data_IF_924259192388
#
_entry.id   IF_924259192388
#
_cell.length_a   1.000
_cell.length_b   1.000
_cell.length_c   1.000
_cell.angle_alpha   90.00
_cell.angle_beta   90.00
_cell.angle_gamma   90.00
#
_symmetry.space_group_name_H-M   'P 1'
#
loop_
_entity.id
_entity.type
_entity.pdbx_description
1 polymer ?
#
# COMPACT_ATOMS: atom_id res chain seq x y z
N UNK A 1 72.07 19.64 39.41
CA UNK A 1 71.16 20.77 38.47
C UNK A 1 69.67 20.13 37.82
N UNK A 2 68.79 20.82 38.87
CA UNK A 2 67.23 19.63 38.64
C UNK A 2 66.62 20.39 37.82
N UNK A 3 66.00 19.35 37.08
CA UNK A 3 65.08 19.73 35.98
C UNK A 3 63.52 20.02 36.31
N UNK A 4 63.71 21.90 35.73
CA UNK A 4 62.16 22.24 35.68
C UNK A 4 60.72 21.81 35.49
N UNK A 5 59.67 21.61 36.59
CA UNK A 5 58.80 21.16 36.46
C UNK A 5 57.61 22.74 35.63
N UNK A 6 56.87 21.67 34.17
CA UNK A 6 56.33 22.82 33.22
C UNK A 6 54.54 23.05 34.20
N UNK A 7 54.22 24.41 34.35
CA UNK A 7 53.43 25.18 34.87
C UNK A 7 51.87 24.77 34.18
N UNK A 8 50.93 23.81 35.11
CA UNK A 8 49.53 23.77 34.65
C UNK A 8 49.24 24.90 34.46
N UNK A 9 48.66 25.15 33.01
CA UNK A 9 47.38 25.71 32.45
C UNK A 9 46.39 25.52 32.97
N UNK A 10 45.39 26.26 34.00
CA UNK A 10 44.11 25.96 33.71
C UNK A 10 43.32 26.18 32.33
N UNK A 11 42.51 25.91 31.96
CA UNK A 11 41.78 25.97 30.68
C UNK A 11 40.41 26.04 31.78
N UNK A 12 39.71 27.35 31.81
CA UNK A 12 38.95 27.69 31.81
C UNK A 12 37.61 26.31 30.92
N UNK A 13 36.54 26.07 31.66
CA UNK A 13 35.32 25.24 31.67
C UNK A 13 34.60 25.75 30.07
N UNK A 14 34.35 25.23 29.26
CA UNK A 14 33.22 25.73 28.02
C UNK A 14 32.12 25.25 27.76
N UNK A 15 31.39 25.21 28.95
CA UNK A 15 30.23 25.40 29.66
C UNK A 15 29.43 26.18 29.23
N UNK A 16 29.59 27.39 28.57
CA UNK A 16 28.87 28.14 27.63
C UNK A 16 27.76 27.83 26.76
N UNK A 17 28.97 27.38 25.80
CA UNK A 17 28.72 26.96 24.13
C UNK A 17 27.99 26.29 24.55
N UNK A 18 27.86 24.93 24.91
CA UNK A 18 26.71 23.77 24.76
C UNK A 18 25.46 24.13 25.69
N UNK A 19 25.65 25.32 27.15
CA UNK A 19 24.21 25.57 27.08
C UNK A 19 23.26 26.55 26.17
N UNK A 20 24.11 27.46 25.33
CA UNK A 20 24.31 28.10 24.22
C UNK A 20 23.32 27.16 23.30
N UNK A 21 24.11 26.56 22.46
CA UNK A 21 23.72 25.31 21.62
C UNK A 21 22.07 24.60 22.28
N UNK A 22 21.97 24.03 23.17
CA UNK A 22 21.12 23.64 24.08
C UNK A 22 19.66 24.24 24.13
N UNK A 23 19.35 25.83 24.31
CA UNK A 23 18.40 26.41 24.77
C UNK A 23 18.37 27.14 22.93
N UNK A 24 19.04 27.41 21.53
CA UNK A 24 18.56 27.36 20.45
C UNK A 24 17.90 25.81 19.78
N UNK A 25 17.88 25.07 20.22
CA UNK A 25 17.24 23.48 19.53
C UNK A 25 15.74 22.95 20.53
N UNK A 26 15.51 24.38 21.29
CA UNK A 26 13.88 24.30 22.02
C UNK A 26 13.32 25.42 21.61
N UNK A 27 13.24 25.79 19.99
CA UNK A 27 11.90 26.55 19.41
C UNK A 27 10.79 25.00 19.46
N UNK A 28 9.86 25.09 20.03
CA UNK A 28 8.91 23.83 19.32
C UNK A 28 8.61 24.52 18.06
N UNK A 29 8.94 23.80 17.18
CA UNK A 29 8.23 23.61 15.86
C UNK A 29 6.75 23.83 15.72
N UNK A 30 6.14 24.47 15.54
CA UNK A 30 4.79 24.40 15.66
C UNK A 30 4.25 23.75 15.32
N UNK A 31 3.55 22.34 15.51
CA UNK A 31 3.26 21.37 15.06
C UNK A 31 2.21 21.92 13.87
N UNK A 32 2.32 22.21 12.69
CA UNK A 32 1.36 22.71 11.71
C UNK A 32 -0.24 21.32 12.10
N UNK A 33 -0.86 21.50 12.73
CA UNK A 33 -2.15 20.87 13.30
C UNK A 33 -3.14 21.23 12.01
N UNK A 34 -2.52 19.88 10.82
CA UNK A 34 -3.71 19.86 9.89
C UNK A 34 -5.24 19.90 10.26
N UNK A 35 -5.96 20.68 9.28
CA UNK A 35 -7.10 20.62 9.69
C UNK A 35 -8.07 19.58 8.68
N UNK A 36 -9.28 19.07 8.91
CA UNK A 36 -10.11 17.84 8.85
C UNK A 36 -10.30 18.35 7.23
N UNK A 37 -10.63 18.87 6.57
CA UNK A 37 -10.58 19.65 5.29
C UNK A 37 -9.18 19.49 4.08
N UNK A 38 -7.66 19.86 4.77
CA UNK A 38 -6.55 19.43 4.18
C UNK A 38 -6.43 18.18 4.41
N UNK A 39 -7.18 17.64 5.17
CA UNK A 39 -6.65 15.93 5.07
C UNK A 39 -7.13 15.42 4.02
N UNK A 40 -8.44 15.59 4.44
CA UNK A 40 -9.58 15.26 3.18
C UNK A 40 -8.86 15.45 1.57
N UNK A 41 -8.50 16.14 1.58
CA UNK A 41 -8.34 17.04 0.08
C UNK A 41 -7.21 15.94 -0.33
N UNK A 42 -5.97 15.85 0.84
CA UNK A 42 -5.05 15.08 0.62
C UNK A 42 -5.11 13.74 0.32
N UNK A 43 -5.98 13.07 1.17
CA UNK A 43 -6.77 11.68 0.40
C UNK A 43 -7.40 12.07 -0.56
N UNK A 44 -8.37 12.62 -1.29
CA UNK A 44 -8.87 12.99 -2.82
C UNK A 44 -7.52 12.81 -3.30
N UNK A 45 -6.77 13.72 -3.59
CA UNK A 45 -5.55 14.11 -4.41
C UNK A 45 -5.34 12.32 -4.61
N UNK A 46 -4.25 11.75 -3.53
CA UNK A 46 -3.85 10.50 -3.66
C UNK A 46 -4.50 9.23 -4.13
N UNK A 47 -6.62 9.00 -3.83
CA UNK A 47 -6.84 8.42 -4.54
C UNK A 47 -7.71 8.83 -5.93
N UNK A 48 -7.52 10.39 -6.37
CA UNK A 48 -7.15 10.79 -8.15
C UNK A 48 -6.04 10.44 -8.18
N UNK A 49 -4.70 10.64 -8.23
CA UNK A 49 -3.45 10.00 -8.76
C UNK A 49 -3.55 8.55 -8.78
N UNK A 50 -4.02 7.43 -8.02
CA UNK A 50 -4.32 6.11 -8.12
C UNK A 50 -4.95 5.55 -9.41
N UNK A 51 -6.41 6.60 -9.75
CA UNK A 51 -6.99 6.48 -10.67
C UNK A 51 -6.19 7.15 -11.92
N UNK A 52 -5.52 8.10 -11.93
CA UNK A 52 -4.98 8.44 -13.03
C UNK A 52 -3.41 7.30 -13.68
N UNK A 53 -3.16 7.24 -12.71
CA UNK A 53 -1.89 5.94 -12.70
C UNK A 53 -2.47 4.67 -13.57
N UNK A 54 -3.08 4.06 -12.75
CA UNK A 54 -4.05 3.28 -12.83
C UNK A 54 -4.86 3.07 -14.47
N UNK A 55 -5.04 4.34 -14.91
CA UNK A 55 -5.52 4.33 -16.29
C UNK A 55 -4.30 4.33 -17.07
N UNK A 56 -3.43 4.72 -16.65
CA UNK A 56 -1.79 5.22 -17.58
C UNK A 56 -1.46 3.70 -17.71
N UNK A 57 -1.41 2.70 -16.79
CA UNK A 57 -0.93 1.30 -16.73
C UNK A 57 -1.81 0.59 -17.69
N UNK A 58 -3.65 0.80 -17.83
CA UNK A 58 -3.92 -0.10 -18.54
C UNK A 58 -3.79 0.38 -20.18
N UNK A 59 -3.74 1.94 -20.38
CA UNK A 59 -3.07 2.19 -21.80
C UNK A 59 -1.72 1.78 -21.89
N UNK A 60 -1.08 0.81 -21.48
CA UNK A 60 0.41 0.56 -21.44
C UNK A 60 1.88 1.80 -21.69
N UNK A 61 0.96 3.04 -21.10
CA UNK A 61 2.30 4.17 -20.95
C UNK A 61 2.52 3.96 -19.48
N UNK A 62 2.74 3.30 -18.87
CA UNK A 62 3.09 2.99 -17.37
C UNK A 62 3.56 1.41 -17.45
N UNK A 63 4.88 1.03 -17.38
CA UNK A 63 5.22 -0.65 -17.91
C UNK A 63 4.26 -1.23 -15.82
N UNK A 64 5.04 -0.43 -14.70
CA UNK A 64 4.95 -1.31 -13.60
C UNK A 64 4.12 -0.20 -12.57
N UNK A 65 3.00 -0.69 -11.72
CA UNK A 65 3.00 0.39 -10.92
C UNK A 65 2.45 -0.28 -9.00
N UNK A 66 2.96 0.23 -8.29
CA UNK A 66 3.11 -0.60 -6.76
C UNK A 66 1.82 0.54 -6.22
N UNK A 67 1.02 -0.07 -5.44
CA UNK A 67 0.29 0.98 -4.75
C UNK A 67 0.12 0.23 -3.42
N UNK A 68 0.87 0.94 -2.66
CA UNK A 68 1.29 0.82 -0.94
C UNK A 68 0.08 1.27 -0.15
N UNK A 69 -0.39 0.79 1.06
CA UNK A 69 -1.06 1.43 2.13
C UNK A 69 -1.94 0.31 3.14
N UNK A 70 -2.51 0.44 4.18
CA UNK A 70 -3.15 0.00 5.12
C UNK A 70 -4.73 -0.48 4.40
N UNK A 71 -4.71 -1.77 5.09
CA UNK A 71 -6.04 -2.56 4.55
C UNK A 71 -7.42 -1.68 4.54
N UNK A 72 -8.33 -1.83 3.66
CA UNK A 72 -9.19 -1.53 3.65
C UNK A 72 -9.89 0.05 3.38
N UNK A 73 -8.97 0.27 2.46
CA UNK A 73 -8.93 1.69 2.14
C UNK A 73 -10.16 2.17 0.86
N UNK A 74 -9.65 1.08 0.21
CA UNK A 74 -10.52 0.89 -0.95
C UNK A 74 -9.48 0.92 -2.25
N UNK A 75 -8.18 0.48 -1.93
CA UNK A 75 -7.31 0.68 -2.79
C UNK A 75 -7.88 -0.57 -4.25
N UNK A 76 -8.12 -1.86 -3.96
CA UNK A 76 -8.38 -2.99 -4.90
C UNK A 76 -9.38 -2.65 -5.26
N UNK A 77 -11.00 -1.97 -4.90
CA UNK A 77 -11.92 -1.06 -5.48
C UNK A 77 -11.05 -0.38 -6.48
N UNK A 78 -10.50 0.67 -6.51
CA UNK A 78 -10.42 1.81 -7.61
C UNK A 78 -9.40 1.17 -8.37
N UNK A 79 -8.88 -0.28 -8.43
CA UNK A 79 -7.88 -0.69 -9.51
C UNK A 79 -9.03 -1.76 -10.08
N UNK A 80 -10.06 -2.40 -9.95
CA UNK A 80 -10.95 -3.51 -10.09
C UNK A 80 -11.86 -2.55 -10.63
N UNK A 81 -12.60 -1.55 -10.32
CA UNK A 81 -13.43 -0.77 -11.10
C UNK A 81 -12.98 0.05 -12.80
N UNK A 82 -11.77 0.42 -12.36
CA UNK A 82 -10.99 0.70 -14.14
C UNK A 82 -10.37 -0.74 -14.44
N UNK A 83 -10.46 -1.62 -13.78
CA UNK A 83 -10.10 -2.33 -15.33
C UNK A 83 -11.35 -3.20 -15.71
N UNK A 84 -12.44 -3.04 -14.56
CA UNK A 84 -14.03 -3.64 -15.51
C UNK A 84 -13.82 -2.95 -16.25
N UNK A 85 -13.89 -1.29 -16.37
CA UNK A 85 -14.37 -0.76 -17.24
C UNK A 85 -13.45 -0.76 -18.60
N UNK A 86 -12.09 -0.45 -18.81
CA UNK A 86 -11.43 -1.24 -19.72
C UNK A 86 -11.31 -2.31 -19.98
N UNK A 87 -11.50 -3.60 -19.58
CA UNK A 87 -11.61 -4.83 -20.32
C UNK A 87 -12.98 -5.97 -19.24
N UNK A 88 -14.10 -4.90 -19.97
CA UNK A 88 -15.12 -5.81 -19.46
C UNK A 88 -14.99 -7.30 -19.49
N UNK A 89 -14.86 -7.79 -20.17
CA UNK A 89 -14.90 -9.60 -20.62
C UNK A 89 -13.41 -10.05 -19.99
N UNK A 90 -12.77 -9.23 -19.50
CA UNK A 90 -11.80 -10.23 -18.77
C UNK A 90 -10.58 -11.11 -19.73
N UNK A 91 -10.14 -10.52 -21.01
CA UNK A 91 -9.34 -11.12 -21.74
C UNK A 91 -7.94 -10.62 -21.29
N UNK A 92 -7.95 -9.21 -21.50
CA UNK A 92 -6.11 -8.36 -21.17
C UNK A 92 -6.00 -8.76 -19.96
N UNK A 93 -6.73 -8.88 -19.00
CA UNK A 93 -6.12 -8.69 -17.47
C UNK A 93 -6.13 -10.12 -16.90
N UNK A 94 -5.51 -10.39 -15.48
CA UNK A 94 -5.50 -10.93 -14.63
C UNK A 94 -4.87 -10.44 -13.18
N UNK A 95 -6.17 -10.47 -12.67
CA UNK A 95 -5.67 -10.63 -11.33
C UNK A 95 -5.35 -11.73 -10.77
N UNK A 96 -4.44 -11.74 -9.46
CA UNK A 96 -4.06 -13.02 -8.69
C UNK A 96 -4.16 -12.44 -7.12
N UNK A 97 -4.68 -12.76 -6.96
CA UNK A 97 -4.80 -12.83 -5.16
C UNK A 97 -4.39 -14.10 -4.16
N UNK A 98 -3.47 -13.67 -2.86
CA UNK A 98 -3.22 -15.02 -1.77
C UNK A 98 -1.62 -15.55 -2.93
N UNK A 99 -1.33 -16.79 -2.17
CA UNK A 99 0.33 -17.00 -2.43
C UNK A 99 0.74 -17.29 -3.97
N UNK A 100 1.82 -17.03 -4.26
CA UNK A 100 2.22 -17.38 -5.55
C UNK A 100 4.31 -17.41 -5.26
N UNK A 101 4.18 -18.85 -6.08
CA UNK A 101 5.44 -18.91 -6.16
C UNK A 101 6.07 -19.02 -7.17
N UNK A 102 7.43 -18.90 -7.14
CA UNK A 102 8.58 -17.75 -8.69
C UNK A 102 8.21 -18.68 -9.97
N UNK A 103 7.95 -20.05 -9.48
CA UNK A 103 7.57 -20.99 -10.60
C UNK A 103 6.37 -20.38 -11.76
N UNK A 104 5.27 -20.33 -10.41
CA UNK A 104 3.98 -19.96 -10.71
C UNK A 104 3.91 -18.28 -11.38
N UNK A 105 4.63 -17.23 -10.87
CA UNK A 105 5.15 -16.00 -11.54
C UNK A 105 5.73 -16.17 -12.70
N UNK A 106 6.70 -17.18 -12.77
CA UNK A 106 7.19 -16.83 -14.46
C UNK A 106 6.05 -17.81 -15.36
N UNK A 107 5.64 -18.45 -14.95
CA UNK A 107 4.17 -18.88 -16.03
C UNK A 107 3.22 -18.12 -16.33
N UNK A 108 2.40 -17.48 -15.41
CA UNK A 108 1.92 -16.07 -15.28
C UNK A 108 2.62 -14.89 -16.00
N UNK A 109 3.81 -14.42 -15.98
CA UNK A 109 4.21 -13.60 -16.56
C UNK A 109 5.05 -13.77 -18.14
N UNK A 110 4.57 -15.31 -18.85
CA UNK A 110 4.73 -15.74 -20.09
C UNK A 110 3.56 -15.51 -20.56
N UNK A 111 2.36 -15.97 -19.85
CA UNK A 111 1.40 -15.98 -20.33
C UNK A 111 0.45 -14.45 -20.50
N UNK A 112 1.23 -13.40 -19.82
CA UNK A 112 0.56 -12.27 -19.99
C UNK A 112 2.12 -11.40 -20.64
N UNK A 113 2.96 -11.81 -21.44
CA UNK A 113 3.87 -11.38 -22.04
C UNK A 113 3.77 -10.35 -22.80
N UNK A 114 2.60 -10.19 -23.51
CA UNK A 114 2.72 -9.30 -24.75
C UNK A 114 1.65 -8.14 -24.16
N UNK A 115 1.88 -7.08 -25.06
CA UNK A 115 1.68 -5.73 -25.19
C UNK A 115 0.26 -5.67 -24.90
N UNK A 116 -0.39 -4.93 -23.87
CA UNK A 116 -1.64 -4.68 -23.64
C UNK A 116 -2.12 -6.08 -22.88
N UNK A 117 -1.30 -6.70 -22.37
CA UNK A 117 -1.92 -7.53 -21.08
C UNK A 117 -1.67 -6.66 -19.89
N UNK A 118 -2.09 -7.20 -18.94
CA UNK A 118 -1.99 -6.29 -17.10
C UNK A 118 -1.94 -7.49 -16.31
N UNK A 119 -0.89 -7.69 -15.70
CA UNK A 119 -1.07 -8.39 -14.42
C UNK A 119 -1.42 -7.47 -12.97
N UNK A 120 -2.09 -8.15 -12.61
CA UNK A 120 -2.89 -7.15 -11.20
C UNK A 120 -2.43 -8.49 -9.97
N UNK A 121 -1.46 -8.30 -9.18
CA UNK A 121 -1.38 -8.89 -7.45
C UNK A 121 -1.82 -8.14 -6.41
N UNK A 122 -2.99 -8.48 -6.08
CA UNK A 122 -3.51 -7.69 -5.09
C UNK A 122 -3.75 -8.72 -3.78
N UNK A 123 -3.10 -8.61 -2.58
CA UNK A 123 -2.62 -8.92 -1.49
C UNK A 123 -1.92 -10.35 -1.88
N UNK A 124 -0.63 -10.27 -2.68
CA UNK A 124 -0.04 -11.63 -3.03
C UNK A 124 0.89 -11.09 -2.21
N UNK A 125 1.53 -10.96 -1.37
CA UNK A 125 2.68 -10.25 -0.16
C UNK A 125 3.97 -11.11 -0.69
N UNK A 126 4.01 -12.90 -0.95
CA UNK A 126 4.53 -13.66 -0.72
C UNK A 126 5.46 -13.49 -1.53
N UNK A 127 5.24 -12.97 -2.73
CA UNK A 127 5.88 -12.29 -3.96
C UNK A 127 7.38 -11.70 -3.34
N UNK A 128 7.29 -11.09 -2.59
CA UNK A 128 8.16 -9.93 -1.74
C UNK A 128 9.30 -10.21 -0.99
N UNK A 129 8.69 -11.80 -0.68
CA UNK A 129 9.79 -12.66 -0.05
C UNK A 129 10.26 -13.86 -0.55
N UNK A 130 9.76 -14.07 -1.31
CA UNK A 130 10.59 -15.20 -2.30
C UNK A 130 12.02 -14.07 -3.19
N UNK A 131 13.12 -14.82 -3.34
CA UNK A 131 14.54 -14.19 -3.76
C UNK A 131 14.33 -14.11 -5.12
N UNK A 132 14.02 -15.35 -5.18
CA UNK A 132 13.53 -15.91 -6.97
C UNK A 132 12.57 -15.18 -7.75
N UNK A 133 11.54 -15.12 -6.65
CA UNK A 133 9.97 -14.22 -7.27
C UNK A 133 10.36 -12.95 -7.42
N UNK A 134 11.63 -12.31 -6.88
CA UNK A 134 11.95 -10.51 -6.84
C UNK A 134 12.48 -10.42 -7.94
N UNK A 135 13.97 -11.02 -7.88
CA UNK A 135 14.60 -11.30 -9.26
C UNK A 135 13.76 -11.52 -10.96
N UNK A 136 13.16 -11.84 -10.53
CA UNK A 136 12.23 -12.41 -11.75
C UNK A 136 11.28 -11.08 -12.13
N UNK A 137 10.64 -10.63 -10.93
CA UNK A 137 10.09 -9.18 -10.88
C UNK A 137 10.68 -8.01 -11.41
N UNK A 138 12.48 -7.69 -10.76
CA UNK A 138 13.20 -7.10 -10.87
C UNK A 138 13.16 -7.10 -12.73
N UNK A 139 13.24 -8.18 -13.39
CA UNK A 139 13.71 -8.00 -14.87
C UNK A 139 12.26 -7.67 -15.42
N UNK A 140 10.89 -8.61 -15.22
CA UNK A 140 9.52 -7.76 -15.59
C UNK A 140 9.38 -6.30 -15.63
N UNK A 141 9.64 -5.74 -14.05
CA UNK A 141 9.47 -4.32 -14.43
C UNK A 141 10.70 -3.37 -14.64
N UNK A 142 11.90 -3.91 -15.68
CA UNK A 142 13.01 -3.29 -15.73
C UNK A 142 12.57 -1.52 -16.40
N UNK A 143 13.45 -1.04 -16.51
CA UNK A 143 13.07 0.13 -17.66
C UNK A 143 13.68 0.09 -18.51
N UNK A 144 14.31 -1.09 -19.43
CA UNK A 144 14.62 -1.00 -20.40
C UNK A 144 13.49 -0.83 -21.67
N UNK A 145 14.20 -0.60 -22.52
CA UNK A 145 12.88 -1.13 -23.49
C UNK A 145 12.61 -2.59 -24.21
N UNK A 146 13.81 -3.58 -24.34
CA UNK A 146 13.80 -4.81 -24.20
C UNK A 146 13.82 -5.58 -22.51
N UNK A 147 12.68 -5.53 -21.70
CA UNK A 147 12.40 -6.55 -20.53
C UNK A 147 12.77 -8.12 -21.05
N UNK A 148 13.79 -8.52 -20.68
CA UNK A 148 14.19 -10.10 -20.83
C UNK A 148 14.25 -10.71 -19.32
N UNK A 149 12.90 -11.87 -19.23
CA UNK A 149 12.85 -12.54 -18.02
C UNK A 149 13.40 -13.81 -18.44
N UNK A 150 14.28 -14.58 -17.38
CA UNK A 150 14.98 -15.65 -17.88
C UNK A 150 14.90 -16.47 -16.87
N UNK A 151 14.35 -17.72 -16.54
CA UNK A 151 14.50 -18.66 -15.37
C UNK A 151 14.82 -19.78 -16.37
N UNK A 152 16.15 -20.36 -15.23
CA UNK A 152 17.29 -21.00 -15.57
C UNK A 152 16.73 -22.39 -14.53
N UNK A 153 16.19 -23.47 -14.96
CA UNK A 153 16.11 -24.39 -14.14
C UNK A 153 16.30 -25.68 -15.25
N UNK A 154 17.31 -26.71 -13.94
CA UNK A 154 17.31 -28.27 -14.54
C UNK A 154 16.32 -29.22 -15.75
N UNK A 155 15.44 -28.62 -14.65
CA UNK A 155 13.66 -29.59 -15.55
C UNK A 155 13.24 -27.57 -16.64
N UNK A 156 12.17 -28.52 -17.34
CA UNK A 156 11.40 -27.63 -18.37
C UNK A 156 10.30 -27.58 -17.82
N UNK A 157 9.72 -26.25 -17.70
CA UNK A 157 8.37 -25.83 -17.51
C UNK A 157 7.52 -26.47 -18.48
N UNK A 158 6.01 -26.59 -17.84
CA UNK A 158 5.40 -26.68 -18.65
C UNK A 158 3.97 -25.92 -18.31
N UNK A 159 3.41 -25.44 -19.60
CA UNK A 159 1.91 -24.42 -19.32
C UNK A 159 1.27 -25.39 -19.22
N UNK A 160 0.32 -25.18 -18.27
CA UNK A 160 -0.80 -26.03 -17.20
C UNK A 160 -1.95 -25.76 -18.35
N UNK A 161 -2.36 -24.69 -19.25
CA UNK A 161 -3.57 -25.13 -20.05
C UNK A 161 -3.18 -25.13 -21.47
N UNK A 162 -1.79 -25.34 -21.57
CA UNK A 162 -1.71 -25.81 -23.45
C UNK A 162 -1.14 -27.25 -23.66
N UNK A 163 -0.59 -27.32 -22.46
CA UNK A 163 0.36 -28.71 -22.08
C UNK A 163 2.10 -28.35 -23.52
N UNK A 164 1.96 -27.07 -23.12
CA UNK A 164 3.21 -27.24 -23.77
C UNK A 164 4.41 -26.11 -23.06
N UNK A 165 5.71 -27.04 -23.93
CA UNK A 165 6.99 -26.34 -22.72
C UNK A 165 7.50 -24.89 -23.13
N UNK A 166 7.49 -24.07 -21.76
CA UNK A 166 7.77 -22.96 -21.76
C UNK A 166 9.34 -22.90 -21.89
N UNK A 167 9.32 -21.68 -22.90
CA UNK A 167 11.08 -21.01 -22.88
C UNK A 167 11.85 -20.98 -21.72
N UNK A 168 12.71 -21.11 -21.17
CA UNK A 168 13.89 -20.62 -20.23
C UNK A 168 13.84 -19.14 -20.40
N UNK A 169 13.72 -18.42 -20.81
CA UNK A 169 13.55 -17.05 -21.17
C UNK A 169 12.64 -16.41 -22.50
N UNK A 170 11.99 -15.27 -22.37
CA UNK A 170 10.99 -14.37 -23.14
C UNK A 170 11.41 -12.98 -22.70
N UNK A 171 10.90 -12.82 -24.00
CA UNK A 171 10.90 -10.70 -23.88
C UNK A 171 9.26 -10.62 -23.43
N UNK A 172 8.95 -9.73 -22.30
CA UNK A 172 7.71 -9.01 -21.83
C UNK A 172 7.64 -7.89 -22.01
N UNK A 173 6.23 -7.69 -22.18
CA UNK A 173 5.76 -6.07 -22.80
C UNK A 173 4.65 -6.06 -22.33
N UNK A 174 4.24 -6.48 -21.41
CA UNK A 174 3.09 -6.56 -20.39
C UNK A 174 2.98 -5.72 -19.73
N UNK A 175 2.16 -5.57 -18.47
CA UNK A 175 2.10 -4.32 -17.30
C UNK A 175 1.69 -5.07 -16.01
N UNK A 176 2.70 -4.80 -15.16
CA UNK A 176 2.05 -5.46 -14.08
C UNK A 176 2.22 -4.26 -12.85
N UNK A 177 0.78 -4.74 -11.95
CA UNK A 177 -0.10 -3.71 -10.81
C UNK A 177 0.40 -4.71 -9.84
N UNK A 178 1.14 -3.85 -8.41
CA UNK A 178 0.78 -4.55 -7.41
C UNK A 178 0.21 -4.00 -6.37
N UNK A 179 -0.97 -4.42 -5.73
CA UNK A 179 -1.47 -3.55 -4.33
C UNK A 179 -1.24 -4.69 -2.98
N UNK A 180 -0.45 -3.47 -2.28
CA UNK A 180 0.18 -4.69 -1.07
C UNK A 180 -0.30 -3.37 -0.32
N UNK A 181 -0.28 -4.35 1.08
CA UNK A 181 -0.74 -4.03 1.78
C UNK A 181 1.07 -3.31 3.39
N UNK A 182 2.02 -3.95 2.73
CA UNK A 182 3.65 -3.50 2.98
C UNK A 182 3.87 -2.11 2.66
N UNK A 183 4.19 -1.19 3.67
CA UNK A 183 4.78 -0.29 3.96
C UNK A 183 6.57 -0.12 3.35
N UNK A 184 6.72 -0.27 2.20
CA UNK A 184 7.76 -0.11 1.11
C UNK A 184 8.68 0.65 1.90
N UNK A 185 8.53 2.06 2.25
CA UNK A 185 9.60 3.40 2.71
C UNK A 185 9.68 2.85 4.30
N UNK A 186 8.78 2.37 4.79
CA UNK A 186 9.22 2.16 6.01
C UNK A 186 9.87 0.71 6.28
N UNK A 187 10.11 -0.09 5.55
CA UNK A 187 10.57 -1.11 5.40
C UNK A 187 11.75 -0.45 5.24
N UNK A 188 12.13 0.14 3.90
CA UNK A 188 13.38 0.20 3.87
C UNK A 188 14.20 1.50 4.68
N UNK A 189 13.36 2.23 5.24
CA UNK A 189 13.90 3.18 6.21
C UNK A 189 14.91 2.56 7.66
N UNK A 190 13.77 1.52 8.04
CA UNK A 190 13.87 0.03 9.12
C UNK A 190 15.18 -0.55 8.67
N UNK A 191 15.78 -0.49 7.72
CA UNK A 191 16.85 -1.37 7.17
C UNK A 191 16.63 -2.80 7.56
N UNK A 192 15.21 -3.60 6.64
CA UNK A 192 14.78 -4.31 6.78
C UNK A 192 15.54 -5.27 5.85
N UNK A 193 15.77 -6.86 5.80
CA UNK A 193 16.40 -7.60 5.37
C UNK A 193 16.23 -7.36 4.10
N UNK A 194 14.96 -6.90 3.12
CA UNK A 194 14.58 -6.98 1.84
C UNK A 194 14.81 -5.97 0.97
N UNK A 195 15.22 -4.73 2.17
CA UNK A 195 14.92 -3.27 2.00
C UNK A 195 15.75 -3.02 0.45
N UNK A 196 17.12 -3.61 0.07
CA UNK A 196 17.76 -3.44 -0.92
C UNK A 196 17.11 -3.96 -2.06
N UNK A 197 15.97 -4.99 -2.34
CA UNK A 197 15.18 -5.60 -2.89
C UNK A 197 14.23 -4.62 -3.07
N UNK A 198 13.48 -4.21 -1.78
CA UNK A 198 12.26 -3.17 -2.40
C UNK A 198 12.52 -2.19 -2.89
N UNK A 199 14.06 -1.76 -2.70
CA UNK A 199 14.29 0.05 -3.29
C UNK A 199 14.27 -0.35 -4.98
N UNK A 200 14.81 -1.42 -5.16
CA UNK A 200 14.93 -2.06 -6.66
C UNK A 200 13.33 -1.56 -7.36
N UNK A 201 12.80 -2.73 -6.37
CA UNK A 201 11.31 -2.21 -7.32
C UNK A 201 10.90 -1.09 -7.37
N UNK A 202 11.07 -0.08 -6.44
CA UNK A 202 10.61 1.22 -6.20
C UNK A 202 10.88 1.71 -7.38
N UNK A 203 12.18 1.71 -7.41
CA UNK A 203 13.17 2.37 -8.50
C UNK A 203 12.74 2.59 -10.26
N UNK A 204 11.69 0.89 -9.91
CA UNK A 204 11.85 0.53 -11.46
C UNK A 204 10.21 0.55 -11.68
N UNK A 205 9.23 0.89 -10.48
CA UNK A 205 7.81 1.38 -10.50
C UNK A 205 7.20 2.87 -9.85
N UNK A 206 6.08 3.00 -10.72
CA UNK A 206 5.79 4.11 -10.28
C UNK A 206 4.77 3.76 -8.52
N UNK A 207 5.57 4.47 -7.78
CA UNK A 207 4.91 3.83 -5.93
C UNK A 207 3.92 4.73 -5.19
N UNK A 208 2.84 4.34 -5.72
CA UNK A 208 1.65 5.19 -5.19
C UNK A 208 1.06 5.01 -3.47
N UNK A 209 1.63 5.74 -2.49
CA UNK A 209 1.77 5.54 -1.31
C UNK A 209 0.25 6.62 -0.55
N UNK A 210 -0.38 5.37 -0.51
CA UNK A 210 -1.66 5.54 0.70
C UNK A 210 -1.48 5.23 2.26
N UNK A 211 -0.54 5.79 2.78
CA UNK A 211 -0.53 5.41 4.01
C UNK A 211 -1.02 6.44 4.83
N UNK A 212 -2.07 6.03 6.09
CA UNK A 212 -2.44 6.84 6.47
C UNK A 212 -1.41 7.09 8.05
N UNK A 213 -1.52 8.22 8.52
CA UNK A 213 -0.33 8.48 9.58
C UNK A 213 -0.82 8.31 11.12
N UNK A 214 -2.54 8.90 11.15
CA UNK A 214 -3.05 8.78 12.39
C UNK A 214 -4.86 7.80 12.21
N UNK A 215 -4.99 7.57 13.35
CA UNK A 215 -6.49 7.25 13.52
C UNK A 215 -7.63 8.43 12.23
N UNK A 216 -7.35 9.92 12.95
CA UNK A 216 -8.21 10.99 12.11
C UNK A 216 -8.03 10.66 10.61
N UNK A 217 -7.33 10.48 9.96
CA UNK A 217 -6.82 10.01 8.47
C UNK A 217 -7.93 8.84 8.34
N UNK A 218 -8.03 7.67 8.55
CA UNK A 218 -9.42 6.84 8.74
C UNK A 218 -10.48 7.06 8.92
N UNK A 219 -10.72 8.27 9.83
CA UNK A 219 -11.84 8.04 10.49
C UNK A 219 -12.60 9.64 9.21
N UNK A 220 -11.49 10.36 8.82
CA UNK A 220 -12.16 11.45 7.71
C UNK A 220 -12.10 10.74 6.67
N UNK A 221 -11.41 9.57 5.92
CA UNK A 221 -11.46 8.86 4.93
C UNK A 221 -12.88 7.95 4.55
N UNK A 222 -12.98 7.26 5.77
CA UNK A 222 -14.50 6.65 6.38
C UNK A 222 -15.36 7.40 5.82
N UNK A 223 -15.24 8.59 6.44
CA UNK A 223 -16.37 9.62 6.33
C UNK A 223 -16.68 10.22 4.88
N UNK A 224 -15.05 10.52 4.42
CA UNK A 224 -15.43 10.80 2.59
C UNK A 224 -15.67 9.48 1.85
N UNK A 225 -16.08 8.26 1.83
CA UNK A 225 -16.20 7.28 1.46
C UNK A 225 -17.62 6.87 1.36
N UNK A 226 -18.49 7.26 2.78
CA UNK A 226 -19.65 7.00 2.93
C UNK A 226 -20.51 8.11 2.36
N UNK A 227 -20.10 9.26 2.21
CA UNK A 227 -20.80 10.24 1.76
C UNK A 227 -20.39 10.29 -0.15
N UNK A 228 -19.98 9.19 -0.64
CA UNK A 228 -19.43 8.95 -2.20
C UNK A 228 -20.16 8.10 -1.95
N UNK A 229 -21.49 7.00 -1.20
CA UNK A 229 -22.39 6.40 -1.10
C UNK A 229 -21.74 5.05 -0.81
N UNK A 230 -20.73 4.82 0.00
CA UNK A 230 -20.55 3.31 0.57
C UNK A 230 -21.42 2.63 1.21
N UNK A 231 -22.31 3.64 2.32
CA UNK A 231 -23.36 2.38 2.85
C UNK A 231 -24.62 3.11 2.53
N UNK A 232 -24.82 4.13 1.25
CA UNK A 232 -26.35 4.03 0.76
C UNK A 232 -26.44 3.01 -0.37
N UNK A 233 -25.39 2.23 -0.63
CA UNK A 233 -25.39 1.36 -1.57
C UNK A 233 -25.88 0.15 -0.92
N UNK A 234 -25.40 -0.65 0.21
CA UNK A 234 -25.66 -1.28 0.96
C UNK A 234 -27.41 -1.11 1.47
N UNK A 235 -28.36 0.05 1.37
CA UNK A 235 -29.81 0.31 1.86
C UNK A 235 -29.48 1.27 2.97
N UNK A 236 -28.70 1.81 3.23
CA UNK A 236 -28.72 2.65 4.72
C UNK A 236 -29.46 4.14 4.21
N UNK A 237 -30.28 4.31 5.30
CA UNK A 237 -30.93 5.62 4.92
C UNK A 237 -29.59 7.13 5.68
N UNK A 238 -29.47 8.26 4.83
CA UNK A 238 -28.61 9.60 5.79
C UNK A 238 -28.77 9.06 7.33
N UNK A 239 -29.58 9.14 8.10
CA UNK A 239 -29.71 9.06 9.08
C UNK A 239 -28.69 7.95 9.98
N UNK A 240 -29.27 6.73 9.22
CA UNK A 240 -28.45 5.51 9.49
C UNK A 240 -26.97 5.52 9.42
N UNK A 241 -26.46 6.05 7.73
CA UNK A 241 -25.03 6.43 7.38
C UNK A 241 -24.37 7.36 8.72
N UNK A 242 -25.26 8.49 9.36
CA UNK A 242 -24.65 9.29 10.27
C UNK A 242 -24.88 8.63 11.62
N UNK A 243 -25.17 7.58 12.25
CA UNK A 243 -25.17 6.89 13.19
C UNK A 243 -23.80 5.83 13.24
N UNK A 244 -23.59 5.54 12.23
CA UNK A 244 -22.82 4.45 12.04
C UNK A 244 -21.60 5.58 12.07
N UNK A 245 -21.43 6.04 11.28
CA UNK A 245 -19.87 7.28 11.48
C UNK A 245 -19.74 7.70 13.08
N UNK A 246 -20.87 8.17 13.56
CA UNK A 246 -20.64 8.67 14.65
C UNK A 246 -20.18 7.41 15.53
N UNK A 247 -20.49 6.36 15.72
CA UNK A 247 -20.71 4.95 16.46
C UNK A 247 -18.84 4.31 16.08
N UNK A 248 -18.81 4.91 14.92
CA UNK A 248 -17.11 4.48 14.13
C UNK A 248 -16.23 5.68 15.36
N UNK A 249 -16.71 6.84 15.23
CA UNK A 249 -15.51 7.98 15.82
C UNK A 249 -15.77 7.85 17.44
N UNK A 250 -17.07 7.85 18.12
CA UNK A 250 -16.82 6.97 19.35
C UNK A 250 -16.19 5.99 19.67
N UNK A 251 -15.92 5.11 19.19
CA UNK A 251 -15.16 3.36 19.64
C UNK A 251 -14.01 3.25 18.82
N UNK A 252 -13.43 4.72 18.23
CA UNK A 252 -12.38 4.60 17.48
C UNK A 252 -11.23 3.58 18.25
N UNK A 253 -11.10 3.88 19.48
CA UNK A 253 -10.13 2.96 20.17
C UNK A 253 -10.40 1.45 20.48
N UNK A 254 -11.45 1.64 20.39
CA UNK A 254 -12.20 0.17 20.83
C UNK A 254 -12.28 -1.05 19.67
N UNK A 255 -12.69 -0.29 18.68
CA UNK A 255 -12.65 -1.34 17.08
C UNK A 255 -11.52 -1.86 16.49
N UNK A 256 -11.96 -3.36 16.45
CA UNK A 256 -10.83 -4.10 15.73
C UNK A 256 -9.65 -3.27 14.43
N UNK A 257 -10.54 -2.78 13.71
CA UNK A 257 -9.96 -2.08 12.75
C UNK A 257 -10.54 -0.58 12.52
N UNK A 258 -9.49 0.27 11.95
CA UNK A 258 -10.31 1.15 11.43
C UNK A 258 -10.39 1.34 9.69
N UNK A 259 -11.28 1.21 8.79
CA UNK A 259 -11.32 0.68 7.60
C UNK A 259 -12.64 0.59 6.74
N UNK A 260 -12.71 1.06 5.50
CA UNK A 260 -14.17 0.79 5.06
C UNK A 260 -15.16 -0.62 5.21
N UNK A 261 -14.01 -1.38 5.16
CA UNK A 261 -14.58 -3.05 5.78
C UNK A 261 -15.25 -2.54 7.19
N UNK A 262 -14.78 -2.39 8.11
CA UNK A 262 -15.61 -2.25 9.36
C UNK A 262 -16.99 -1.43 9.75
N UNK A 263 -16.58 -0.16 8.67
CA UNK A 263 -17.53 0.42 7.94
C UNK A 263 -18.94 -0.15 7.21
N UNK A 264 -18.86 -1.46 6.36
CA UNK A 264 -19.60 -1.98 5.69
C UNK A 264 -20.43 -3.04 6.57
N UNK A 265 -18.94 -3.64 7.80
CA UNK A 265 -19.89 -4.67 8.96
C UNK A 265 -21.01 -3.67 9.81
N UNK A 266 -20.14 -2.51 9.86
CA UNK A 266 -21.45 -1.72 10.84
C UNK A 266 -22.79 -1.37 10.48
N UNK A 267 -22.37 -0.89 9.09
CA UNK A 267 -23.66 -0.94 8.22
C UNK A 267 -25.06 -1.57 7.95
N UNK A 268 -23.73 -3.22 8.06
CA UNK A 268 -24.92 -4.46 7.74
C UNK A 268 -25.63 -4.91 8.80
N UNK A 269 -24.84 -4.46 9.96
CA UNK A 269 -25.58 -4.98 11.44
C UNK A 269 -26.61 -3.78 11.74
N UNK A 270 -26.70 -2.83 11.37
CA UNK A 270 -27.67 -1.25 11.61
C UNK A 270 -28.54 -1.86 10.59
N UNK A 271 -28.46 -1.86 9.44
CA UNK A 271 -29.47 -2.12 8.64
C UNK A 271 -30.53 -3.79 8.91
N UNK A 272 -30.15 -4.75 9.35
CA UNK A 272 -30.29 -5.91 9.66
C UNK A 272 -31.18 -5.73 11.19
N UNK A 273 -30.34 -5.01 12.36
CA UNK A 273 -30.93 -4.93 13.92
C UNK A 273 -31.23 -3.62 14.06
N UNK A 274 -32.11 -2.53 13.91
CA UNK A 274 -32.24 -1.63 13.82
C UNK A 274 -32.43 -0.46 15.39
N UNK A 275 -33.33 -1.20 16.08
CA UNK A 275 -33.00 -1.32 17.48
C UNK A 275 -32.09 -1.64 18.78
N UNK A 276 -31.47 -2.22 17.95
CA UNK A 276 -30.03 -3.00 19.23
C UNK A 276 -28.82 -3.43 18.39
N UNK A 277 -28.48 -2.94 17.40
CA UNK A 277 -27.49 -2.63 16.56
C UNK A 277 -26.03 -2.51 17.33
N UNK A 278 -25.83 -1.11 18.06
CA UNK A 278 -24.91 -0.60 18.75
C UNK A 278 -24.48 -1.58 20.09
N UNK A 279 -25.57 -2.78 20.74
CA UNK A 279 -24.80 -3.95 21.19
C UNK A 279 -24.21 -4.60 20.60
N UNK A 280 -24.88 -5.29 19.51
CA UNK A 280 -24.38 -6.43 18.48
C UNK A 280 -22.88 -5.60 18.01
N UNK A 281 -23.21 -4.70 17.53
CA UNK A 281 -22.04 -4.10 17.15
C UNK A 281 -20.43 -3.88 18.19
N UNK A 282 -20.68 -3.68 19.62
CA UNK A 282 -20.11 -3.89 20.45
C UNK A 282 -19.10 -5.00 20.32
N UNK A 283 -20.42 -6.00 20.48
CA UNK A 283 -19.56 -7.46 20.66
C UNK A 283 -18.71 -7.92 19.65
N UNK A 284 -19.07 -7.82 18.37
CA UNK A 284 -18.97 -8.30 17.19
C UNK A 284 -17.58 -7.86 16.40
N UNK A 285 -17.41 -5.82 16.81
CA UNK A 285 -16.82 -4.95 16.53
C UNK A 285 -15.77 -4.60 17.01
N UNK A 286 -16.01 -4.79 18.26
CA UNK A 286 -15.31 -3.92 19.07
C UNK A 286 -14.01 -4.81 20.11
N UNK A 287 -12.87 -4.50 20.28
CA UNK A 287 -12.45 -5.60 21.27
C UNK A 287 -13.16 -5.42 22.85
N UNK A 288 -12.97 -6.38 23.53
CA UNK A 288 -13.11 -6.42 24.82
C UNK A 288 -12.58 -5.34 26.13
N UNK A 289 -13.71 -5.34 26.61
CA UNK A 289 -13.25 -3.81 27.78
C UNK A 289 -11.43 -4.78 28.84
#
# INVERSE_FOLDING_TARGET
MPRGVPKSGFRKPRANVAIKRMLEVTQPTSVIVETDDEIEQKLTDRFEVLGMMTEAALAGDVNAMIVSGPAGLGKSYTVEKALESWDPNGINHRTIKGYVKATALFKLLYAHRTRGQVLVFDDADDVFLDETAINLLKAALDSTERRIISYMTEGSLIDDETAERLPKSFQFEGTVIFITNYDFDGMIERGNKLAPHLQALVSRAHYVDLAMKNKRDYIIRIRQVVRMGLLKNIGLTDAAQREVCEFIESNQDRLRELSLRMALKLGAVRRRNPNNWTKVARITCCRAA
#
